data_IF_473998633390
#
_entry.id   IF_473998633390
#
_cell.length_a   1.000
_cell.length_b   1.000
_cell.length_c   1.000
_cell.angle_alpha   90.00
_cell.angle_beta   90.00
_cell.angle_gamma   90.00
#
_symmetry.space_group_name_H-M   'P 1'
#
loop_
_entity.id
_entity.type
_entity.pdbx_description
1 polymer ?
#
# COMPACT_ATOMS: atom_id res chain seq x y z
N UNK A 1 -5.48 -10.48 -12.10
CA UNK A 1 -7.38 -10.24 -11.26
C UNK A 1 -8.09 -9.68 -12.12
N UNK A 2 -9.19 -10.69 -11.77
CA UNK A 2 -10.35 -9.91 -12.91
C UNK A 2 -11.33 -9.39 -12.00
N UNK A 3 -12.75 -8.92 -13.05
CA UNK A 3 -13.48 -8.00 -12.13
C UNK A 3 -13.74 -6.61 -12.53
N UNK A 4 -14.68 -5.87 -12.06
CA UNK A 4 -14.61 -4.56 -12.02
C UNK A 4 -13.75 -3.57 -11.25
N UNK A 5 -13.65 -2.25 -11.43
CA UNK A 5 -12.52 -1.37 -10.62
C UNK A 5 -13.35 -0.44 -9.62
N UNK A 6 -13.13 -0.30 -8.69
CA UNK A 6 -13.71 0.50 -7.84
C UNK A 6 -12.45 1.51 -7.11
N UNK A 7 -13.18 2.62 -7.28
CA UNK A 7 -12.22 3.49 -7.09
C UNK A 7 -12.10 3.39 -4.86
N UNK A 8 -10.87 3.11 -4.86
CA UNK A 8 -10.77 3.28 -3.11
C UNK A 8 -10.22 4.95 -2.52
N UNK A 9 -9.36 5.43 -3.50
CA UNK A 9 -8.32 6.65 -2.97
C UNK A 9 -7.85 7.05 -4.76
N UNK A 10 -7.20 8.22 -3.93
CA UNK A 10 -6.27 9.11 -4.67
C UNK A 10 -4.70 9.51 -4.17
N UNK A 11 -3.64 8.68 -4.82
CA UNK A 11 -2.34 8.92 -4.40
C UNK A 11 -2.04 10.23 -4.34
N UNK A 12 -1.45 10.79 -3.05
CA UNK A 12 -0.94 11.68 -2.75
C UNK A 12 -0.07 12.26 -2.76
N UNK A 13 0.50 13.28 -3.53
CA UNK A 13 2.17 13.81 -3.97
C UNK A 13 3.33 13.74 -3.00
N UNK A 14 2.63 13.35 -1.32
CA UNK A 14 3.67 13.77 -0.46
C UNK A 14 4.57 12.43 -0.40
N UNK A 15 3.81 11.42 -1.16
CA UNK A 15 4.92 10.48 -0.84
C UNK A 15 5.83 10.18 -1.78
N UNK A 16 5.67 11.35 -2.78
CA UNK A 16 6.43 11.40 -3.89
C UNK A 16 8.05 12.07 -3.19
N UNK A 17 7.89 12.92 -2.44
CA UNK A 17 8.88 13.28 -1.68
C UNK A 17 9.75 12.29 -0.67
N UNK A 18 8.78 11.69 0.26
CA UNK A 18 9.07 10.76 1.11
C UNK A 18 10.06 9.35 0.32
N UNK A 19 9.40 9.03 -0.34
CA UNK A 19 9.96 8.02 -1.25
C UNK A 19 10.64 8.04 -2.61
N UNK A 20 11.24 9.00 -2.80
CA UNK A 20 12.38 9.92 -4.03
C UNK A 20 11.98 9.40 -5.14
N UNK A 21 10.16 9.23 -5.43
CA UNK A 21 9.74 8.62 -6.77
C UNK A 21 8.82 9.77 -7.17
N UNK A 22 8.61 10.06 -8.41
CA UNK A 22 7.65 10.29 -9.03
C UNK A 22 6.25 9.68 -9.77
N UNK A 23 5.69 9.83 -9.00
CA UNK A 23 3.74 9.53 -9.85
C UNK A 23 3.05 10.39 -9.84
N UNK A 24 2.59 10.55 -11.09
CA UNK A 24 1.25 11.67 -10.72
C UNK A 24 -0.01 11.31 -9.75
N UNK A 25 -0.54 12.32 -9.69
CA UNK A 25 -1.76 12.06 -8.62
C UNK A 25 -2.94 11.35 -9.68
N UNK A 26 -2.59 10.03 -9.23
CA UNK A 26 -3.73 8.74 -10.26
C UNK A 26 -4.41 8.62 -8.97
N UNK A 27 -5.86 8.16 -9.47
CA UNK A 27 -6.97 7.96 -8.89
C UNK A 27 -6.56 5.86 -8.47
N UNK A 28 -6.70 5.79 -7.25
CA UNK A 28 -6.53 4.73 -7.32
C UNK A 28 -7.51 3.46 -7.00
N UNK A 29 -7.55 2.36 -7.15
CA UNK A 29 -8.63 1.17 -7.57
C UNK A 29 -8.58 0.13 -6.84
N UNK A 30 -9.12 -0.58 -7.04
CA UNK A 30 -9.39 -2.36 -6.79
C UNK A 30 -10.49 -2.87 -7.51
N UNK A 31 -9.92 -4.36 -7.68
CA UNK A 31 -11.08 -5.26 -8.37
C UNK A 31 -11.80 -5.48 -7.55
N UNK A 32 -13.11 -5.85 -8.06
CA UNK A 32 -14.22 -6.69 -6.96
C UNK A 32 -13.81 -8.22 -6.68
N UNK A 33 -12.53 -8.83 -7.41
CA UNK A 33 -12.09 -9.69 -7.30
C UNK A 33 -10.94 -9.81 -5.98
N UNK A 34 -10.79 -8.59 -5.42
CA UNK A 34 -9.68 -9.03 -4.45
C UNK A 34 -9.83 -9.74 -3.53
N UNK A 35 -11.07 -9.82 -2.84
CA UNK A 35 -11.38 -10.72 -1.74
C UNK A 35 -10.84 -12.07 -2.63
N UNK A 36 -11.55 -12.68 -3.02
CA UNK A 36 -11.25 -13.74 -3.80
C UNK A 36 -9.91 -14.37 -3.93
N UNK A 37 -9.19 -13.33 -4.24
CA UNK A 37 -7.41 -13.12 -4.65
C UNK A 37 -7.05 -13.42 -3.35
N UNK A 38 -7.25 -13.01 -2.49
CA UNK A 38 -6.83 -13.15 -0.85
C UNK A 38 -6.86 -14.20 -0.59
N UNK A 39 -8.18 -15.21 -0.78
CA UNK A 39 -8.63 -16.27 -0.16
C UNK A 39 -7.51 -17.61 -0.92
N UNK A 40 -7.50 -16.68 -2.47
CA UNK A 40 -6.90 -17.58 -2.83
C UNK A 40 -5.13 -17.35 -2.33
N UNK A 41 -4.66 -16.76 -2.33
CA UNK A 41 -3.76 -16.40 -2.02
C UNK A 41 -3.46 -16.73 -0.14
N UNK A 42 -4.35 -17.35 -0.12
CA UNK A 42 -4.56 -17.63 1.44
C UNK A 42 -3.66 -15.93 1.94
N UNK A 43 -4.52 -15.06 1.82
CA UNK A 43 -4.48 -13.64 2.75
C UNK A 43 -5.44 -13.55 3.62
N UNK A 44 -6.44 -14.54 3.89
CA UNK A 44 -7.81 -14.36 4.34
C UNK A 44 -7.72 -13.67 5.92
N UNK A 45 -6.53 -13.26 6.39
CA UNK A 45 -6.69 -12.63 7.97
C UNK A 45 -6.56 -11.19 7.84
N UNK A 46 -6.52 -10.94 6.53
CA UNK A 46 -6.80 -9.20 5.92
C UNK A 46 -8.31 -8.95 5.35
N UNK A 47 -8.82 -9.82 5.21
CA UNK A 47 -10.26 -9.55 4.76
C UNK A 47 -10.91 -8.32 5.23
N UNK A 48 -11.12 -8.65 6.38
CA UNK A 48 -11.70 -7.61 7.42
C UNK A 48 -11.40 -6.37 7.15
N UNK A 49 -10.26 -5.95 6.55
CA UNK A 49 -9.73 -5.17 6.44
C UNK A 49 -10.46 -4.15 5.05
N UNK A 50 -10.60 -4.92 4.31
CA UNK A 50 -10.85 -4.20 2.91
C UNK A 50 -11.50 -3.17 2.64
N UNK A 51 -12.53 -2.86 3.64
CA UNK A 51 -13.07 -1.61 3.62
C UNK A 51 -12.38 -0.36 3.99
N UNK A 52 -11.37 -1.04 5.12
CA UNK A 52 -10.54 0.14 5.58
C UNK A 52 -9.30 0.73 4.77
N UNK A 53 -9.72 0.21 3.53
CA UNK A 53 -8.18 0.25 1.89
C UNK A 53 -8.12 1.96 2.19
N UNK A 54 -9.37 2.57 1.86
CA UNK A 54 -9.35 4.13 1.55
C UNK A 54 -8.15 4.82 3.16
N UNK A 55 -8.36 4.53 4.32
CA UNK A 55 -7.84 4.52 5.10
C UNK A 55 -6.73 4.17 5.38
N UNK A 56 -6.34 3.24 4.95
CA UNK A 56 -4.75 2.59 4.74
C UNK A 56 -3.99 3.67 3.79
N UNK A 57 -4.60 3.82 2.94
CA UNK A 57 -3.92 4.38 1.77
C UNK A 57 -3.49 6.28 2.31
N UNK A 58 -4.56 6.79 3.42
CA UNK A 58 -4.59 8.03 3.67
C UNK A 58 -4.06 8.19 4.76
N UNK A 59 -3.92 7.03 5.19
CA UNK A 59 -3.26 7.37 6.74
C UNK A 59 -2.68 5.90 7.38
N UNK A 60 -1.41 6.18 6.48
CA UNK A 60 -0.63 4.79 6.41
C UNK A 60 0.14 4.81 7.79
N UNK A 61 0.93 3.60 8.47
CA UNK A 61 2.53 3.84 9.32
C UNK A 61 3.44 3.87 9.19
N UNK A 62 3.74 3.14 7.82
CA UNK A 62 4.51 3.30 6.82
C UNK A 62 4.50 3.57 5.62
N UNK A 63 5.50 3.57 4.52
CA UNK A 63 5.32 3.57 3.13
C UNK A 63 6.79 3.12 2.48
N UNK A 64 6.13 2.44 1.41
CA UNK A 64 7.54 2.13 1.01
C UNK A 64 7.78 1.98 -0.52
N UNK A 65 8.62 1.57 -1.70
CA UNK A 65 8.94 0.99 -2.60
C UNK A 65 9.35 -0.55 -2.48
N UNK A 66 8.40 -1.22 -3.66
CA UNK A 66 9.49 -2.99 -3.34
C UNK A 66 10.27 -2.91 -4.39
N UNK A 67 11.30 -3.13 -4.27
CA UNK A 67 12.58 -3.31 -4.53
C UNK A 67 12.52 -4.34 -5.51
N UNK A 68 11.36 -4.99 -5.56
CA UNK A 68 12.04 -6.02 -7.53
C UNK A 68 10.94 -5.33 -8.20
N UNK A 69 10.17 -3.75 -7.87
CA UNK A 69 9.09 -3.71 -8.78
C UNK A 69 9.44 -2.04 -8.56
N UNK A 70 10.70 -1.50 -8.48
CA UNK A 70 10.63 -0.45 -8.56
C UNK A 70 10.31 0.45 -9.37
N UNK A 71 9.44 1.65 -9.18
CA UNK A 71 8.88 2.44 -9.74
C UNK A 71 7.45 2.09 -10.08
N UNK A 72 6.65 1.04 -10.43
CA UNK A 72 5.58 0.43 -10.22
C UNK A 72 5.21 -0.18 -9.17
N UNK A 73 5.50 -0.20 -7.95
CA UNK A 73 4.78 -1.08 -7.20
C UNK A 73 5.18 0.13 -5.36
N UNK A 74 4.13 0.82 -4.86
CA UNK A 74 4.19 0.81 -3.27
C UNK A 74 3.55 0.54 -2.75
N UNK A 75 4.16 0.32 -1.34
CA UNK A 75 3.94 -0.33 -0.61
C UNK A 75 2.81 0.63 0.84
N UNK A 76 1.95 0.11 1.50
CA UNK A 76 1.40 0.87 2.68
C UNK A 76 0.98 -0.21 3.80
N UNK A 77 1.99 0.60 4.85
CA UNK A 77 1.50 -0.53 5.92
C UNK A 77 0.64 -0.25 6.94
N UNK A 78 -0.14 -0.44 7.58
CA UNK A 78 -1.47 0.16 8.69
C UNK A 78 -1.20 -0.85 10.23
N UNK A 79 -0.35 -0.38 11.22
CA UNK A 79 -0.75 -1.56 12.08
C UNK A 79 -2.37 -1.44 13.12
N UNK A 80 -2.60 -2.40 12.53
CA UNK A 80 -3.77 -3.33 13.53
C UNK A 80 -3.51 -3.66 14.92
N UNK A 81 -4.34 -4.62 14.88
CA UNK A 81 -4.05 -5.93 15.95
C UNK A 81 -2.87 -6.65 14.92
N UNK A 82 -2.95 -6.53 13.43
CA UNK A 82 -1.72 -7.41 12.97
C UNK A 82 -1.60 -6.07 11.83
N UNK A 83 -0.23 -6.17 11.45
CA UNK A 83 0.34 -5.20 10.27
C UNK A 83 -0.09 -5.71 8.74
N UNK A 84 -0.88 -4.82 8.30
CA UNK A 84 -1.40 -4.75 7.03
C UNK A 84 -0.70 -4.64 5.91
N UNK A 85 -0.46 -4.98 5.02
CA UNK A 85 0.10 -4.05 3.94
C UNK A 85 -0.71 -4.00 2.87
N UNK A 86 -0.58 -3.43 1.89
CA UNK A 86 -1.56 -3.30 0.62
C UNK A 86 -0.26 -2.86 -0.23
N UNK A 87 0.06 -3.78 -1.48
CA UNK A 87 0.64 -3.32 -2.62
C UNK A 87 -0.30 -2.10 -3.56
N UNK A 88 0.32 -1.02 -3.82
CA UNK A 88 -0.04 -0.68 -4.93
C UNK A 88 0.61 -0.47 -6.19
N UNK A 89 0.18 -1.12 -7.62
CA UNK A 89 1.24 -1.06 -8.71
C UNK A 89 0.36 0.33 -9.31
N UNK A 90 1.39 0.53 -10.22
CA UNK A 90 1.07 1.62 -11.62
C UNK A 90 0.28 0.68 -12.91
N UNK A 91 -0.93 1.31 -13.30
CA UNK A 91 -1.61 0.17 -14.00
C UNK A 91 -0.21 0.01 -15.61
N UNK A 92 -0.10 -0.42 -16.57
CA UNK A 92 0.93 -0.43 -17.58
C UNK A 92 1.06 0.51 -18.42
N UNK A 93 -0.55 1.03 -18.42
CA UNK A 93 -0.28 2.27 -19.40
C UNK A 93 -0.17 3.51 -18.35
N UNK A 94 0.11 3.64 -17.41
CA UNK A 94 0.15 4.56 -16.61
C UNK A 94 -1.22 5.19 -16.30
N UNK A 95 -2.12 5.05 -16.36
CA UNK A 95 -3.50 5.82 -16.64
C UNK A 95 -4.34 5.54 -14.80
N UNK A 96 -3.76 4.70 -13.95
CA UNK A 96 -3.98 4.57 -12.72
C UNK A 96 -3.50 3.79 -11.76
N UNK A 97 -3.71 3.77 -10.44
CA UNK A 97 -3.21 2.74 -10.02
C UNK A 97 -4.09 2.02 -9.19
N UNK A 98 -3.52 0.44 -9.21
CA UNK A 98 -4.68 -0.44 -8.19
C UNK A 98 -3.97 -1.24 -7.47
N UNK A 99 -4.88 -1.65 -6.00
CA UNK A 99 -4.60 -2.47 -5.38
C UNK A 99 -3.83 -4.11 -5.90
N UNK A 100 -2.65 -4.12 -5.72
CA UNK A 100 -2.25 -5.76 -6.49
C UNK A 100 -2.19 -6.62 -5.46
N UNK A 101 -2.17 -6.55 -4.05
CA UNK A 101 -2.26 -7.52 -3.06
C UNK A 101 -2.21 -6.71 -1.93
N UNK A 102 -2.85 -7.55 -0.56
CA UNK A 102 -3.09 -6.98 0.41
C UNK A 102 -3.13 -8.41 1.26
N UNK A 103 -1.80 -8.14 2.42
CA UNK A 103 -1.24 -9.23 3.45
C UNK A 103 -0.65 -8.69 4.74
N UNK A 104 -0.87 -9.47 5.56
CA UNK A 104 -0.14 -9.24 6.86
C UNK A 104 0.96 -9.27 6.65
N UNK A 105 2.02 -8.70 7.42
CA UNK A 105 3.36 -8.81 7.39
C UNK A 105 3.84 -8.99 8.87
N UNK A 106 4.67 -9.88 9.57
CA UNK A 106 4.68 -10.01 10.69
C UNK A 106 5.79 -9.16 10.98
N UNK A 107 6.04 -9.02 12.24
CA UNK A 107 6.78 -8.00 13.25
C UNK A 107 7.91 -7.97 12.46
N UNK A 108 8.55 -8.78 12.80
CA UNK A 108 9.94 -8.71 12.59
C UNK A 108 10.41 -8.63 11.14
N UNK A 109 9.27 -9.16 10.36
CA UNK A 109 9.54 -8.86 8.98
C UNK A 109 9.38 -7.43 8.74
N UNK A 110 8.67 -6.93 9.67
CA UNK A 110 8.25 -4.80 9.05
C UNK A 110 9.16 -5.01 9.78
N UNK A 111 9.95 -5.15 11.08
CA UNK A 111 11.29 -4.32 11.30
C UNK A 111 12.00 -4.25 10.50
N UNK A 112 12.62 -5.17 10.31
CA UNK A 112 13.36 -4.98 9.12
C UNK A 112 13.71 -4.49 7.82
N UNK A 113 12.12 -4.53 7.58
CA UNK A 113 11.90 -3.24 6.09
C UNK A 113 12.04 -2.06 6.58
N UNK A 114 11.69 -1.66 7.97
CA UNK A 114 11.82 -0.78 8.12
C UNK A 114 13.30 -0.03 8.39
N UNK A 115 14.35 -1.07 8.86
CA UNK A 115 15.14 -0.82 9.37
C UNK A 115 16.24 -1.18 7.99
N UNK A 116 15.94 -0.98 7.08
CA UNK A 116 16.72 -1.37 5.65
C UNK A 116 16.25 -0.06 4.47
N UNK A 117 15.06 0.61 4.99
CA UNK A 117 15.12 1.67 4.56
C UNK A 117 13.68 1.12 3.43
N UNK A 118 13.67 -0.05 3.08
CA UNK A 118 12.76 0.00 2.21
C UNK A 118 10.93 0.41 2.57
N UNK A 119 10.84 0.37 4.39
CA UNK A 119 9.79 1.19 4.61
C UNK A 119 9.97 2.06 5.41
N UNK A 120 9.28 3.39 5.10
CA UNK A 120 9.62 4.60 5.63
C UNK A 120 8.34 4.87 7.20
N UNK A 121 8.76 5.08 8.41
CA UNK A 121 7.63 5.34 9.35
C UNK A 121 6.93 6.86 8.73
N UNK A 122 5.36 7.01 9.04
CA UNK A 122 4.83 7.76 8.93
C UNK A 122 4.82 8.66 9.97
N UNK A 123 5.92 8.45 10.73
CA UNK A 123 5.83 9.11 12.43
C UNK A 123 5.34 10.49 12.42
N UNK A 124 4.62 10.79 14.19
CA UNK A 124 3.99 11.95 14.27
C UNK A 124 5.20 12.81 14.16
N UNK A 125 6.72 12.30 14.53
CA UNK A 125 8.36 12.95 14.00
C UNK A 125 8.46 13.28 12.98
N UNK A 126 7.95 12.58 12.33
CA UNK A 126 8.35 13.40 10.45
C UNK A 126 7.40 14.37 10.43
N UNK A 127 6.34 14.60 10.93
CA UNK A 127 6.06 15.28 10.57
C UNK A 127 5.98 17.18 11.37
N UNK A 128 6.55 16.56 12.33
CA UNK A 128 6.98 17.32 13.43
C UNK A 128 8.04 18.11 13.40
N UNK A 129 8.93 17.51 12.61
CA UNK A 129 10.09 17.81 12.45
C UNK A 129 10.49 19.24 11.55
N UNK A 130 10.03 20.05 12.15
CA UNK A 130 10.12 21.66 11.30
C UNK A 130 10.76 22.61 12.37
#
# INVERSE_FOLDING_TARGET
>A
MSGELIKVGKYDLKYNKILDIDIAELDIYRSTGLPAHMVKRKHFNCLKYIDDIPDILENPDSVGVNPNEKDKSIEFVKKYSKNVLLGVKLEKEGQYLYISTMYEVQESKLNRRLYSGRLKEMSVDNVKKI
#
